data_IF_463013726913
#
_entry.id   IF_463013726913
#
_cell.length_a   1.000
_cell.length_b   1.000
_cell.length_c   1.000
_cell.angle_alpha   90.00
_cell.angle_beta   90.00
_cell.angle_gamma   90.00
#
_symmetry.space_group_name_H-M   'P 1'
#
loop_
_entity.id
_entity.type
_entity.pdbx_description
1 polymer ?
#
# COMPACT_ATOMS: atom_id res chain seq x y z
N UNK A 1 19.99 22.03 25.87
CA UNK A 1 18.87 20.85 24.79
C UNK A 1 18.02 20.21 25.87
N UNK A 2 16.58 20.33 25.67
CA UNK A 2 15.29 20.17 26.40
C UNK A 2 15.66 18.23 26.21
N UNK A 3 15.31 17.76 27.02
CA UNK A 3 14.78 16.14 26.84
C UNK A 3 13.55 16.05 26.09
N UNK A 4 13.65 15.68 25.10
CA UNK A 4 12.29 15.08 24.93
C UNK A 4 11.66 13.84 25.59
N UNK A 5 11.60 13.85 26.74
CA UNK A 5 10.78 12.89 27.31
C UNK A 5 9.52 12.78 27.58
N UNK A 6 8.34 13.50 27.08
CA UNK A 6 7.20 13.01 27.55
C UNK A 6 6.31 12.95 25.96
N UNK A 7 7.49 12.68 25.08
CA UNK A 7 6.13 12.10 23.76
C UNK A 7 5.24 11.06 24.07
N UNK A 8 4.48 10.65 23.82
CA UNK A 8 3.38 9.91 23.82
C UNK A 8 3.71 8.62 22.85
N UNK A 9 3.89 7.43 23.29
CA UNK A 9 4.63 6.46 22.83
C UNK A 9 3.69 5.38 21.92
N UNK A 10 2.35 5.93 22.00
CA UNK A 10 1.15 5.66 21.12
C UNK A 10 1.02 6.58 19.90
N UNK A 11 0.20 6.15 19.25
CA UNK A 11 -0.19 7.08 17.94
C UNK A 11 -1.94 7.32 18.27
N UNK A 12 -1.94 8.94 18.56
CA UNK A 12 -3.61 8.84 18.37
C UNK A 12 -3.82 9.12 17.30
N UNK A 13 -4.88 8.10 16.51
CA UNK A 13 -5.41 7.89 15.64
C UNK A 13 -6.81 8.27 15.50
N UNK A 14 -7.43 8.89 16.27
CA UNK A 14 -8.48 9.76 16.72
C UNK A 14 -8.72 11.03 15.58
N UNK A 15 -7.17 11.66 15.30
CA UNK A 15 -7.27 12.79 14.21
C UNK A 15 -7.43 11.83 13.02
N UNK A 16 -7.58 10.91 12.69
CA UNK A 16 -8.20 10.37 11.26
C UNK A 16 -9.41 10.35 11.57
N UNK A 17 -10.04 9.73 12.44
CA UNK A 17 -11.27 9.12 12.66
C UNK A 17 -11.62 8.45 14.10
N UNK A 18 -12.74 9.19 14.27
CA UNK A 18 -13.06 9.32 15.62
C UNK A 18 -13.02 7.35 16.75
N UNK A 19 -13.74 6.89 15.59
CA UNK A 19 -13.73 5.13 15.94
C UNK A 19 -14.01 4.67 14.97
N UNK A 20 -13.94 3.40 14.54
CA UNK A 20 -14.06 2.60 13.83
C UNK A 20 -15.97 2.15 12.88
N UNK A 21 -17.04 3.90 13.50
CA UNK A 21 -18.11 3.83 12.68
C UNK A 21 -18.45 5.31 12.24
N UNK A 22 -17.15 5.99 12.60
CA UNK A 22 -16.96 7.27 11.58
C UNK A 22 -15.93 6.40 10.75
N UNK A 23 -15.16 5.61 10.62
CA UNK A 23 -14.72 5.12 9.75
C UNK A 23 -15.84 4.30 8.83
N UNK A 24 -16.49 3.58 9.11
CA UNK A 24 -17.53 2.65 8.23
C UNK A 24 -18.43 3.93 7.69
N UNK A 25 -18.47 4.93 8.04
CA UNK A 25 -19.66 6.54 7.62
C UNK A 25 -18.46 6.67 6.07
N UNK A 26 -17.36 7.23 6.47
CA UNK A 26 -16.79 7.44 5.15
C UNK A 26 -16.44 6.58 4.30
N UNK A 27 -17.01 4.97 4.74
CA UNK A 27 -16.86 4.14 3.47
C UNK A 27 -17.56 4.53 2.34
N UNK A 28 -19.29 4.37 3.15
CA UNK A 28 -20.62 4.30 3.04
C UNK A 28 -20.60 5.37 1.96
N UNK A 29 -19.76 7.22 2.36
CA UNK A 29 -19.50 8.38 1.57
C UNK A 29 -18.87 8.39 0.10
N UNK A 30 -17.66 7.56 0.59
CA UNK A 30 -16.47 6.65 -0.43
C UNK A 30 -17.61 6.26 -1.93
N UNK A 31 -18.45 5.00 -1.51
CA UNK A 31 -18.92 4.20 -2.64
C UNK A 31 -20.28 5.06 -2.90
N UNK A 32 -20.13 6.60 -2.57
CA UNK A 32 -21.60 7.49 -3.12
C UNK A 32 -20.78 8.07 -4.14
N UNK A 33 -19.68 8.48 -4.09
CA UNK A 33 -18.83 9.05 -4.94
C UNK A 33 -18.32 8.09 -6.39
N UNK A 34 -18.16 6.80 -5.89
CA UNK A 34 -17.74 5.92 -7.10
C UNK A 34 -18.41 5.94 -8.62
N UNK A 35 -20.02 6.17 -8.67
CA UNK A 35 -20.37 6.69 -9.87
C UNK A 35 -19.93 7.99 -10.49
N UNK A 36 -19.44 8.61 -9.87
CA UNK A 36 -19.22 10.39 -10.49
C UNK A 36 -18.50 9.65 -11.47
N UNK A 37 -17.09 8.99 -11.06
CA UNK A 37 -16.05 8.73 -12.33
C UNK A 37 -16.70 8.36 -13.75
N UNK A 38 -17.77 7.42 -13.79
CA UNK A 38 -18.25 7.12 -15.13
C UNK A 38 -18.99 8.16 -15.66
N UNK A 39 -19.34 9.71 -15.05
CA UNK A 39 -19.68 10.36 -15.54
C UNK A 39 -18.78 11.09 -16.49
N UNK A 40 -17.84 10.85 -16.47
CA UNK A 40 -16.65 10.75 -17.47
C UNK A 40 -15.98 10.72 -18.85
N UNK A 41 -16.47 9.42 -19.05
CA UNK A 41 -16.41 8.45 -19.76
C UNK A 41 -16.41 8.99 -21.13
N UNK A 42 -15.99 8.76 -22.57
CA UNK A 42 -15.74 9.65 -23.19
C UNK A 42 -15.46 11.06 -23.27
N UNK A 43 -15.06 11.58 -21.99
CA UNK A 43 -14.80 12.80 -21.97
C UNK A 43 -13.26 13.24 -22.12
N UNK A 44 -12.31 12.03 -21.58
CA UNK A 44 -11.02 12.49 -21.19
C UNK A 44 -10.05 12.61 -22.67
N UNK A 45 -10.31 12.81 -23.15
CA UNK A 45 -10.01 12.96 -24.81
C UNK A 45 -9.44 14.69 -24.85
N UNK A 46 -9.49 15.40 -24.21
CA UNK A 46 -8.98 16.83 -23.99
C UNK A 46 -8.80 17.21 -22.80
N UNK A 47 -7.77 18.30 -22.89
CA UNK A 47 -7.01 18.95 -21.86
C UNK A 47 -8.24 19.57 -20.57
N UNK A 48 -9.53 20.53 -21.39
CA UNK A 48 -10.31 20.44 -20.29
C UNK A 48 -11.35 19.61 -19.72
N UNK A 49 -11.39 18.20 -20.41
CA UNK A 49 -12.18 16.61 -19.85
C UNK A 49 -11.28 16.55 -19.08
N UNK A 50 -10.08 16.31 -18.87
CA UNK A 50 -9.50 16.19 -17.94
C UNK A 50 -8.87 16.74 -16.73
N UNK A 51 -9.05 18.29 -17.13
CA UNK A 51 -9.05 19.74 -16.00
C UNK A 51 -10.56 18.89 -15.08
N UNK A 52 -11.38 19.37 -15.75
CA UNK A 52 -13.00 18.79 -15.20
C UNK A 52 -12.63 18.06 -13.90
N UNK A 53 -12.34 16.53 -14.51
CA UNK A 53 -11.64 15.72 -13.86
C UNK A 53 -11.29 15.48 -12.72
N UNK A 54 -9.90 16.01 -12.84
CA UNK A 54 -8.96 16.53 -11.91
C UNK A 54 -9.45 17.33 -10.62
N UNK A 55 -10.24 18.50 -10.97
CA UNK A 55 -10.72 19.27 -10.19
C UNK A 55 -12.12 19.29 -9.87
N UNK A 56 -13.06 18.18 -10.22
CA UNK A 56 -14.16 18.14 -9.56
C UNK A 56 -13.75 17.30 -8.23
N UNK A 57 -15.40 18.93 -7.72
CA UNK A 57 -15.42 18.15 -5.94
C UNK A 57 -15.69 17.10 -5.85
N UNK A 58 -16.09 16.42 -6.13
CA UNK A 58 -16.58 14.63 -5.57
C UNK A 58 -15.32 13.95 -5.95
N UNK A 59 -14.37 14.07 -6.98
CA UNK A 59 -13.04 13.26 -6.78
C UNK A 59 -12.06 13.76 -6.36
N UNK A 60 -12.13 15.33 -5.80
CA UNK A 60 -11.17 15.71 -4.82
C UNK A 60 -11.39 14.60 -3.46
N UNK A 61 -12.81 15.06 -3.41
CA UNK A 61 -13.61 14.67 -1.59
C UNK A 61 -13.32 12.85 -1.62
N UNK A 62 -13.17 12.36 -2.92
CA UNK A 62 -13.34 10.70 -2.76
C UNK A 62 -11.72 10.36 -2.38
N UNK A 63 -10.59 11.27 -3.17
CA UNK A 63 -9.39 11.18 -2.55
C UNK A 63 -9.21 10.87 -1.59
N UNK A 64 -9.41 11.90 -1.26
CA UNK A 64 -9.23 12.64 0.06
C UNK A 64 -9.32 11.74 1.12
N UNK A 65 -10.95 11.04 1.21
CA UNK A 65 -11.38 9.98 1.85
C UNK A 65 -10.64 8.36 1.80
N UNK A 66 -9.72 8.15 0.82
CA UNK A 66 -8.88 7.57 0.37
C UNK A 66 -7.65 7.40 0.98
N UNK A 67 -7.03 8.29 0.85
CA UNK A 67 -5.91 8.76 1.54
C UNK A 67 -5.83 8.91 2.99
N UNK A 68 -6.92 9.45 3.65
CA UNK A 68 -7.22 9.20 5.12
C UNK A 68 -7.65 7.95 5.62
N UNK A 69 -8.02 7.38 4.90
CA UNK A 69 -9.05 6.11 5.16
C UNK A 69 -7.37 4.66 5.36
N UNK A 70 -7.05 4.70 4.54
CA UNK A 70 -5.32 3.96 4.01
C UNK A 70 -4.69 4.58 5.21
N UNK A 71 -4.57 5.95 5.34
CA UNK A 71 -3.56 5.86 6.67
C UNK A 71 -4.00 5.27 7.66
N UNK A 72 -4.98 5.32 8.11
CA UNK A 72 -5.77 5.04 9.19
C UNK A 72 -5.66 3.52 9.43
N UNK A 73 -6.36 2.62 8.59
CA UNK A 73 -6.03 1.54 8.38
C UNK A 73 -4.57 0.33 8.81
N UNK A 74 -3.49 0.74 7.64
CA UNK A 74 -2.52 0.93 7.76
C UNK A 74 -1.95 0.84 10.05
N UNK A 75 -2.22 2.12 9.93
CA UNK A 75 -1.86 2.55 11.62
C UNK A 75 -2.54 1.84 12.64
N UNK A 76 -3.57 1.44 12.06
CA UNK A 76 -4.51 0.33 13.48
C UNK A 76 -4.03 -0.96 13.26
N UNK A 77 -3.43 -0.98 11.93
CA UNK A 77 -2.79 -2.43 11.95
C UNK A 77 -1.38 -2.78 12.10
N UNK A 78 -0.99 -1.58 11.95
CA UNK A 78 0.78 -1.77 12.67
C UNK A 78 0.78 -1.17 14.17
N UNK A 79 -0.18 -0.82 14.73
CA UNK A 79 -0.40 -1.11 16.00
C UNK A 79 -0.63 -2.59 16.75
N UNK A 80 -1.64 -3.10 16.31
CA UNK A 80 -2.18 -4.26 16.43
C UNK A 80 -2.80 -5.23 15.29
N UNK A 81 -2.10 -6.17 14.60
CA UNK A 81 -2.40 -6.97 13.51
C UNK A 81 -3.08 -7.93 13.25
N UNK A 82 -3.17 -8.61 14.96
CA UNK A 82 -4.18 -9.47 15.30
C UNK A 82 -5.66 -8.73 15.65
N UNK A 83 -5.51 -7.32 16.15
CA UNK A 83 -6.89 -7.23 16.72
C UNK A 83 -7.97 -7.06 15.55
N UNK A 84 -9.37 -7.76 15.91
CA UNK A 84 -10.27 -8.07 14.87
C UNK A 84 -10.96 -6.76 14.19
N UNK A 85 -10.65 -5.73 15.12
CA UNK A 85 -11.10 -3.47 14.53
C UNK A 85 -10.22 -3.61 13.52
N UNK A 86 -9.10 -4.41 13.93
CA UNK A 86 -7.85 -3.75 12.79
C UNK A 86 -8.15 -4.41 11.09
N UNK A 87 -8.59 -5.80 11.26
CA UNK A 87 -8.63 -6.80 10.10
C UNK A 87 -10.16 -6.33 10.05
N UNK A 88 -11.09 -5.66 10.05
CA UNK A 88 -12.19 -5.21 9.83
C UNK A 88 -12.56 -3.65 8.97
N UNK A 89 -11.31 -2.94 9.19
CA UNK A 89 -11.26 -2.00 8.94
C UNK A 89 -10.11 -2.10 7.74
N UNK A 90 -9.59 -2.75 7.66
CA UNK A 90 -8.58 -3.14 6.50
C UNK A 90 -9.56 -4.00 5.54
N UNK A 91 -10.23 -4.76 6.00
CA UNK A 91 -11.24 -5.56 4.56
C UNK A 91 -12.07 -4.67 3.94
N UNK A 92 -12.69 -3.88 4.93
CA UNK A 92 -13.81 -2.63 4.23
C UNK A 92 -12.74 -1.67 3.27
N UNK A 93 -11.92 -1.57 3.91
CA UNK A 93 -10.82 -0.91 2.87
C UNK A 93 -10.78 -1.24 1.14
N UNK A 94 -10.47 -2.29 1.71
CA UNK A 94 -9.77 -3.20 0.84
C UNK A 94 -11.18 -3.41 -0.46
N UNK A 95 -12.18 -3.22 0.32
CA UNK A 95 -13.25 -4.17 -0.70
C UNK A 95 -13.91 -2.38 -1.31
N UNK A 96 -13.67 -1.50 -0.86
CA UNK A 96 -14.56 -0.57 -1.27
C UNK A 96 -13.00 -0.04 -2.06
N UNK A 97 -12.07 0.10 -2.17
CA UNK A 97 -10.80 0.68 -2.97
C UNK A 97 -11.11 -0.82 -4.43
N UNK A 98 -11.28 -1.69 -4.23
CA UNK A 98 -11.68 -3.15 -5.54
C UNK A 98 -12.61 -2.43 -6.14
N UNK A 99 -14.06 -2.07 -5.36
CA UNK A 99 -14.72 -1.34 -6.55
C UNK A 99 -14.73 -0.12 -7.32
N UNK A 100 -13.80 1.04 -6.38
CA UNK A 100 -12.94 1.79 -6.99
C UNK A 100 -12.51 1.81 -8.27
N UNK A 101 -11.46 1.11 -8.07
CA UNK A 101 -11.07 0.55 -9.06
C UNK A 101 -11.58 -0.24 -10.52
N UNK A 102 -12.69 -1.00 -10.28
CA UNK A 102 -13.30 -1.28 -11.21
C UNK A 102 -13.66 0.02 -12.02
N UNK A 103 -14.59 0.50 -11.22
CA UNK A 103 -15.21 1.70 -11.46
C UNK A 103 -14.32 2.60 -12.35
N UNK A 104 -12.88 2.82 -12.06
CA UNK A 104 -12.01 3.92 -12.60
C UNK A 104 -10.98 3.01 -13.80
N UNK A 105 -11.72 2.03 -14.01
CA UNK A 105 -10.66 1.09 -14.89
C UNK A 105 -10.45 1.79 -16.26
N UNK A 106 -11.19 2.63 -17.11
CA UNK A 106 -11.61 2.93 -18.19
C UNK A 106 -10.07 4.52 -18.50
N UNK A 107 -10.06 5.18 -16.79
CA UNK A 107 -9.57 6.80 -16.89
C UNK A 107 -8.45 6.10 -17.95
N UNK A 108 -7.57 5.76 -17.37
CA UNK A 108 -6.04 5.68 -17.87
C UNK A 108 -5.88 4.73 -19.29
N UNK A 109 -6.84 3.66 -19.45
CA UNK A 109 -7.19 3.23 -20.99
C UNK A 109 -7.73 4.40 -21.73
N UNK A 110 -8.56 5.22 -21.41
CA UNK A 110 -9.19 6.31 -22.37
C UNK A 110 -8.25 7.27 -22.79
N UNK A 111 -7.63 7.80 -21.75
CA UNK A 111 -6.32 8.80 -22.01
C UNK A 111 -5.06 8.00 -22.56
N UNK A 112 -4.93 6.97 -22.14
CA UNK A 112 -3.80 6.40 -23.39
C UNK A 112 -3.65 5.80 -24.64
N UNK A 113 -5.17 5.50 -25.11
CA UNK A 113 -5.69 4.82 -26.33
C UNK A 113 -5.34 6.50 -26.91
N UNK A 114 -5.36 7.73 -26.39
CA UNK A 114 -4.56 8.84 -27.84
C UNK A 114 -2.88 8.78 -27.70
N UNK A 115 -3.53 9.15 -29.17
CA UNK A 115 -1.82 9.38 -30.07
C UNK A 115 -0.46 10.22 -28.76
N UNK A 116 0.66 9.64 -29.11
CA UNK A 116 1.38 9.81 -27.63
C UNK A 116 1.46 11.97 -27.78
N UNK A 117 1.44 12.11 -29.14
CA UNK A 117 2.11 13.63 -29.16
C UNK A 117 0.55 14.57 -29.15
N UNK A 118 -0.27 13.70 -29.17
CA UNK A 118 -1.69 14.70 -28.78
C UNK A 118 -1.26 14.68 -27.10
N UNK A 119 -1.49 13.15 -26.38
CA UNK A 119 -1.33 13.40 -24.87
C UNK A 119 -0.28 14.35 -24.33
N UNK A 120 0.83 14.73 -25.15
CA UNK A 120 2.23 15.18 -24.82
C UNK A 120 1.81 17.13 -25.21
N UNK A 121 0.65 17.27 -26.33
CA UNK A 121 0.41 18.38 -26.03
C UNK A 121 -0.69 18.65 -25.01
N UNK A 122 -1.46 17.88 -24.91
CA UNK A 122 -2.52 18.03 -23.55
C UNK A 122 -2.00 18.40 -22.39
N UNK A 123 -1.16 17.37 -21.76
CA UNK A 123 -0.56 17.64 -20.60
C UNK A 123 0.69 18.35 -20.69
N UNK A 124 1.13 19.30 -21.81
CA UNK A 124 1.66 20.75 -21.45
C UNK A 124 0.84 22.03 -21.56
N UNK A 125 -0.45 22.09 -21.76
CA UNK A 125 -0.97 23.17 -21.41
C UNK A 125 -0.75 23.69 -20.00
N UNK A 126 -1.21 25.12 -19.77
CA UNK A 126 -0.92 25.66 -18.25
C UNK A 126 -1.05 25.46 -17.28
N UNK A 127 -2.81 25.18 -17.59
CA UNK A 127 -3.81 24.60 -16.62
C UNK A 127 -3.58 23.18 -15.80
N UNK A 128 -2.80 22.19 -16.64
CA UNK A 128 -2.22 21.11 -16.59
C UNK A 128 -1.02 21.06 -15.78
N UNK A 129 0.15 22.01 -16.00
CA UNK A 129 1.30 21.98 -15.33
C UNK A 129 0.89 22.04 -13.70
N UNK A 130 -0.09 22.37 -12.95
CA UNK A 130 -0.08 21.78 -11.64
C UNK A 130 0.02 20.28 -11.26
N UNK A 131 -0.89 19.53 -11.88
CA UNK A 131 -1.40 18.43 -12.06
C UNK A 131 0.60 16.87 -12.62
N UNK A 132 1.31 17.94 -13.40
CA UNK A 132 2.56 17.09 -13.96
C UNK A 132 3.00 16.04 -13.46
N UNK A 133 3.32 16.33 -12.22
CA UNK A 133 3.58 14.80 -11.62
C UNK A 133 2.61 14.22 -11.48
N UNK A 134 1.61 14.33 -10.67
CA UNK A 134 0.38 12.80 -11.09
C UNK A 134 0.25 12.01 -11.97
N UNK A 135 0.36 13.33 -13.27
CA UNK A 135 0.21 13.07 -14.69
C UNK A 135 1.12 12.30 -15.63
N UNK A 136 2.35 12.22 -14.58
CA UNK A 136 3.73 12.20 -15.52
C UNK A 136 3.31 10.65 -16.70
N UNK A 137 2.55 9.82 -15.82
CA UNK A 137 2.32 8.38 -16.39
C UNK A 137 2.06 8.74 -18.07
N UNK A 138 1.53 9.60 -18.52
CA UNK A 138 0.68 9.76 -19.70
C UNK A 138 1.21 10.14 -20.69
N UNK A 139 2.79 11.01 -20.02
CA UNK A 139 3.89 11.41 -20.83
C UNK A 139 5.04 10.81 -21.45
N UNK A 140 5.19 9.98 -20.33
CA UNK A 140 6.06 8.39 -20.16
C UNK A 140 5.89 7.61 -21.43
N UNK A 141 6.81 7.60 -22.45
CA UNK A 141 6.75 6.64 -23.67
C UNK A 141 7.23 5.08 -23.51
N UNK A 142 7.58 4.69 -22.14
CA UNK A 142 7.33 3.49 -21.21
C UNK A 142 6.70 2.72 -20.20
N UNK A 143 5.33 3.77 -20.22
CA UNK A 143 4.93 3.52 -19.21
C UNK A 143 3.69 2.29 -20.36
N UNK A 144 3.19 1.58 -19.55
CA UNK A 144 2.06 0.18 -20.04
C UNK A 144 1.18 0.65 -19.36
N UNK A 145 -0.24 0.66 -19.88
CA UNK A 145 -1.35 0.58 -19.59
C UNK A 145 -2.22 -0.54 -20.16
N UNK A 146 -2.89 -0.70 -19.15
CA UNK A 146 -3.85 -2.10 -19.43
C UNK A 146 -4.98 -1.16 -20.28
N UNK A 147 -5.46 -1.90 -20.73
CA UNK A 147 -7.14 -2.13 -21.48
C UNK A 147 -7.93 -2.27 -20.43
N UNK A 148 -9.16 -1.87 -20.42
CA UNK A 148 -10.15 -1.26 -19.08
C UNK A 148 -10.15 -2.77 -18.85
N UNK A 149 -10.79 -4.01 -19.62
CA UNK A 149 -11.33 -5.22 -19.10
C UNK A 149 -10.20 -5.68 -18.67
N UNK A 150 -9.06 -5.68 -19.00
CA UNK A 150 -7.41 -6.28 -18.33
C UNK A 150 -6.85 -5.30 -16.60
N UNK A 151 -7.53 -4.53 -16.88
CA UNK A 151 -7.66 -3.53 -15.53
C UNK A 151 -8.68 -4.18 -14.69
N UNK A 152 -10.26 -4.68 -15.29
CA UNK A 152 -10.83 -4.70 -14.79
C UNK A 152 -10.68 -5.94 -13.64
N UNK A 153 -10.13 -7.22 -14.39
CA UNK A 153 -10.03 -8.37 -14.16
C UNK A 153 -8.53 -8.35 -13.39
N UNK A 154 -7.68 -6.82 -13.41
CA UNK A 154 -6.87 -7.47 -12.00
C UNK A 154 -6.96 -6.53 -10.88
N UNK A 155 -7.68 -5.46 -10.92
CA UNK A 155 -8.46 -5.52 -9.61
C UNK A 155 -9.52 -6.30 -9.13
N UNK A 156 -10.28 -6.95 -9.58
CA UNK A 156 -10.86 -7.84 -9.16
C UNK A 156 -10.18 -9.23 -8.61
N UNK A 157 -8.70 -9.69 -8.83
CA UNK A 157 -8.28 -10.57 -8.35
C UNK A 157 -6.93 -10.00 -7.57
N UNK A 158 -6.99 -8.74 -7.31
CA UNK A 158 -5.70 -8.26 -6.19
C UNK A 158 -5.67 -8.91 -5.22
N UNK A 159 -6.63 -8.64 -4.24
CA UNK A 159 -6.69 -9.55 -3.12
C UNK A 159 -6.06 -10.69 -2.96
N UNK A 160 -6.69 -11.87 -4.07
CA UNK A 160 -6.50 -13.07 -3.85
C UNK A 160 -4.68 -12.93 -4.40
N UNK A 161 -4.33 -12.09 -5.10
CA UNK A 161 -2.94 -12.05 -5.34
C UNK A 161 -1.99 -11.88 -4.56
N UNK A 162 -2.52 -10.43 -3.47
CA UNK A 162 -1.66 -10.44 -2.09
C UNK A 162 -1.57 -10.95 -1.25
N UNK A 163 -2.79 -12.22 -1.27
CA UNK A 163 -3.10 -13.04 -0.09
C UNK A 163 -1.70 -13.20 0.79
N UNK A 164 -0.91 -13.83 -0.35
CA UNK A 164 0.17 -14.17 1.00
C UNK A 164 1.09 -13.88 1.57
N UNK A 165 1.04 -12.18 1.24
CA UNK A 165 1.74 -11.27 1.35
C UNK A 165 1.39 -10.57 2.94
N UNK A 166 -0.11 -10.47 3.07
CA UNK A 166 -1.10 -10.49 4.01
C UNK A 166 -0.94 -11.86 5.38
N UNK A 167 -1.06 -12.79 4.78
CA UNK A 167 -0.96 -14.24 5.42
C UNK A 167 0.51 -14.06 5.96
N UNK A 168 1.41 -13.92 5.46
CA UNK A 168 2.90 -13.34 5.55
C UNK A 168 3.00 -12.46 7.23
N UNK A 169 2.14 -11.26 6.96
CA UNK A 169 2.31 -10.19 8.08
C UNK A 169 1.51 -10.77 9.10
N UNK A 170 0.46 -11.80 8.96
CA UNK A 170 -0.57 -11.67 10.36
C UNK A 170 0.51 -12.82 11.08
N UNK A 171 0.86 -13.80 10.15
CA UNK A 171 1.68 -15.12 10.81
C UNK A 171 2.65 -14.70 11.53
N UNK A 172 4.05 -13.72 11.00
CA UNK A 172 5.28 -13.36 11.39
C UNK A 172 4.88 -12.46 12.55
N UNK A 173 3.88 -11.69 12.26
CA UNK A 173 3.60 -10.82 14.07
C UNK A 173 3.20 -10.66 14.43
N UNK A 174 2.29 -12.19 14.17
CA UNK A 174 1.58 -12.12 15.56
C UNK A 174 1.18 -13.56 16.10
N UNK A 175 1.85 -14.73 15.64
CA UNK A 175 1.97 -16.09 15.75
C UNK A 175 3.56 -16.45 15.85
N UNK A 176 4.35 -15.96 15.68
CA UNK A 176 5.50 -16.06 15.66
C UNK A 176 6.47 -15.68 17.17
N UNK A 177 6.46 -16.39 17.95
CA UNK A 177 7.11 -15.79 18.88
C UNK A 177 8.24 -15.51 19.44
N UNK A 178 8.42 -14.00 19.88
CA UNK A 178 9.78 -13.47 19.56
C UNK A 178 10.42 -13.67 20.66
N UNK A 179 11.71 -13.74 20.42
CA UNK A 179 12.54 -14.84 21.58
C UNK A 179 12.77 -13.79 22.74
N UNK A 180 12.83 -14.14 24.27
CA UNK A 180 13.11 -13.27 25.45
C UNK A 180 14.56 -13.55 25.69
N UNK A 181 15.65 -12.47 26.17
CA UNK A 181 16.70 -12.32 25.96
C UNK A 181 17.23 -11.68 27.28
N UNK A 182 18.07 -12.32 27.97
CA UNK A 182 18.82 -12.21 29.27
C UNK A 182 19.84 -11.00 28.63
N UNK A 183 20.07 -9.63 29.23
CA UNK A 183 20.67 -8.64 28.63
C UNK A 183 22.05 -8.74 29.66
N UNK A 184 22.86 -8.21 28.93
CA UNK A 184 24.27 -7.98 30.14
C UNK A 184 24.43 -7.17 31.52
N UNK A 185 23.26 -6.71 31.35
CA UNK A 185 22.97 -5.83 33.26
C UNK A 185 21.92 -6.53 34.00
N UNK A 186 21.69 -7.96 33.23
CA UNK A 186 20.66 -8.88 34.45
C UNK A 186 19.31 -8.57 33.65
N UNK A 187 18.84 -7.37 32.76
CA UNK A 187 17.16 -7.19 32.62
C UNK A 187 16.88 -8.09 31.35
N UNK A 188 16.05 -8.42 30.97
CA UNK A 188 14.99 -8.90 30.02
C UNK A 188 14.28 -8.43 29.44
N UNK A 189 14.30 -8.65 28.31
CA UNK A 189 13.48 -8.23 27.03
C UNK A 189 13.09 -8.94 25.72
N UNK A 190 12.19 -8.80 25.60
CA UNK A 190 11.36 -9.53 24.47
C UNK A 190 11.99 -8.35 23.09
N UNK A 191 12.52 -9.35 22.32
CA UNK A 191 13.61 -8.89 21.10
C UNK A 191 12.76 -8.56 19.65
N UNK A 192 11.88 -7.70 20.22
CA UNK A 192 11.29 -7.11 18.62
C UNK A 192 11.94 -6.62 17.89
N UNK A 193 11.27 -6.10 16.53
CA UNK A 193 12.33 -5.67 15.25
C UNK A 193 13.09 -4.71 15.83
N UNK A 194 12.07 -3.70 16.16
CA UNK A 194 13.16 -2.53 17.07
C UNK A 194 14.36 -2.73 18.33
N UNK A 195 14.27 -3.79 18.96
CA UNK A 195 14.79 -4.12 20.10
C UNK A 195 16.02 -4.47 19.46
N UNK A 196 15.81 -5.40 17.93
CA UNK A 196 16.52 -6.06 17.32
C UNK A 196 17.88 -4.76 16.57
N UNK A 197 17.14 -4.40 15.97
CA UNK A 197 17.79 -3.02 15.23
C UNK A 197 18.70 -2.13 16.24
N UNK A 198 18.33 -1.72 17.24
CA UNK A 198 18.53 -1.45 18.61
C UNK A 198 20.36 -1.81 18.99
N UNK A 199 20.42 -3.45 19.27
CA UNK A 199 21.24 -4.19 19.48
C UNK A 199 21.91 -4.33 18.93
N UNK A 200 21.72 -4.17 17.24
CA UNK A 200 22.59 -4.74 16.34
C UNK A 200 23.65 -3.15 15.69
N UNK A 201 22.74 -2.28 15.59
CA UNK A 201 23.36 -1.00 15.81
C UNK A 201 24.70 -0.25 16.84
N UNK A 202 23.69 -0.61 18.20
CA UNK A 202 24.53 -0.24 19.15
C UNK A 202 25.80 -0.21 19.07
N UNK A 203 26.63 -0.05 19.72
CA UNK A 203 28.40 0.00 20.15
C UNK A 203 28.69 -0.29 21.17
N UNK A 204 27.47 -0.23 22.57
CA UNK A 204 27.70 -1.09 23.61
C UNK A 204 27.74 -2.72 23.89
N UNK A 205 26.72 -3.10 23.14
CA UNK A 205 26.83 -4.86 23.24
C UNK A 205 28.36 -4.86 23.09
N UNK A 206 28.79 -6.19 23.51
CA UNK A 206 29.91 -7.30 22.46
C UNK A 206 29.34 -7.69 21.57
N UNK A 207 30.18 -8.28 20.98
CA UNK A 207 29.64 -9.04 19.95
C UNK A 207 29.46 -10.57 19.79
N UNK A 208 29.96 -11.04 20.64
CA UNK A 208 28.88 -12.39 21.19
C UNK A 208 27.42 -12.09 21.70
N UNK A 209 27.44 -11.27 22.07
CA UNK A 209 25.53 -10.95 22.36
C UNK A 209 24.77 -10.41 21.66
N UNK A 210 25.55 -9.77 20.73
CA UNK A 210 24.94 -10.10 18.85
C UNK A 210 24.35 -10.76 18.28
N UNK A 211 25.59 -11.70 18.50
CA UNK A 211 25.80 -13.07 17.38
C UNK A 211 24.41 -14.19 18.14
N UNK A 212 24.48 -14.10 19.41
CA UNK A 212 23.31 -14.87 20.11
C UNK A 212 21.96 -14.37 19.81
N UNK A 213 21.90 -12.73 19.89
CA UNK A 213 20.27 -12.33 19.45
C UNK A 213 20.06 -12.32 18.27
N UNK A 214 20.89 -12.53 17.21
CA UNK A 214 21.24 -13.18 16.01
C UNK A 214 20.59 -14.30 15.82
N UNK A 215 21.53 -15.57 16.72
CA UNK A 215 20.97 -16.71 16.18
C UNK A 215 19.71 -16.82 16.66
N UNK A 216 19.29 -16.74 17.89
CA UNK A 216 17.64 -16.70 18.62
C UNK A 216 16.93 -16.32 17.61
N UNK A 217 17.07 -15.09 17.00
CA UNK A 217 16.03 -14.52 16.10
C UNK A 217 15.78 -15.35 14.88
N UNK A 218 16.83 -16.06 14.08
CA UNK A 218 16.89 -17.06 13.36
C UNK A 218 16.35 -17.99 13.59
N UNK A 219 16.16 -18.88 14.72
CA UNK A 219 15.74 -20.04 15.62
C UNK A 219 14.51 -19.93 15.85
N UNK A 220 13.77 -18.30 15.66
CA UNK A 220 12.28 -18.54 15.65
C UNK A 220 11.28 -18.80 14.93
N UNK A 221 12.27 -18.68 13.78
CA UNK A 221 11.29 -19.09 12.39
C UNK A 221 11.93 -20.35 11.68
N UNK A 222 12.91 -20.99 12.11
CA UNK A 222 13.44 -22.06 12.25
C UNK A 222 12.13 -23.12 11.71
N UNK A 223 11.24 -23.63 12.56
CA UNK A 223 10.34 -24.90 12.83
C UNK A 223 9.08 -24.06 11.15
N UNK A 224 9.36 -23.71 11.14
CA UNK A 224 8.77 -22.72 9.61
C UNK A 224 8.57 -22.82 8.72
N UNK A 225 9.91 -23.23 8.19
CA UNK A 225 10.71 -23.04 7.10
C UNK A 225 9.70 -23.34 5.65
N UNK A 226 9.23 -24.56 6.22
CA UNK A 226 8.14 -24.87 5.03
C UNK A 226 7.29 -23.86 4.72
N UNK A 227 6.23 -22.98 5.41
CA UNK A 227 5.22 -22.18 5.76
C UNK A 227 5.85 -20.89 4.95
N UNK A 228 7.28 -20.52 5.46
CA UNK A 228 7.77 -19.08 4.79
C UNK A 228 8.03 -19.14 3.61
N UNK A 229 8.89 -20.93 3.03
CA UNK A 229 9.09 -20.77 1.61
C UNK A 229 7.43 -21.23 0.94
N UNK A 230 6.24 -21.46 1.15
CA UNK A 230 5.01 -20.92 0.84
C UNK A 230 4.65 -20.18 0.45
N UNK A 231 4.75 -19.22 1.38
CA UNK A 231 4.64 -17.83 1.11
C UNK A 231 5.06 -16.47 0.19
N UNK A 232 6.77 -17.28 0.25
CA UNK A 232 7.19 -16.17 -0.44
C UNK A 232 7.05 -16.61 -2.15
N UNK A 233 6.81 -18.12 -1.97
CA UNK A 233 6.32 -18.85 -3.29
C UNK A 233 4.90 -18.35 -4.00
N UNK A 234 4.54 -17.71 -3.21
CA UNK A 234 2.89 -17.27 -3.62
C UNK A 234 3.06 -15.58 -3.74
N UNK A 235 3.89 -15.30 -3.58
CA UNK A 235 4.18 -13.48 -3.45
C UNK A 235 5.29 -13.51 -4.81
N UNK A 236 5.94 -14.49 -5.04
CA UNK A 236 6.85 -14.20 -6.10
C UNK A 236 5.43 -14.93 -7.57
N UNK A 237 4.88 -15.52 -7.33
CA UNK A 237 3.57 -16.15 -8.22
C UNK A 237 3.13 -14.74 -8.44
N UNK A 238 2.54 -14.42 -7.76
CA UNK A 238 1.45 -13.06 -7.93
C UNK A 238 2.02 -11.62 -8.23
N UNK A 239 3.65 -11.76 -8.03
CA UNK A 239 4.27 -10.72 -8.87
C UNK A 239 4.58 -11.19 -10.07
N UNK A 240 4.80 -12.16 -10.39
CA UNK A 240 4.97 -13.04 -11.79
C UNK A 240 4.24 -12.65 -12.63
N UNK A 241 2.65 -12.79 -12.45
CA UNK A 241 1.69 -13.23 -12.80
C UNK A 241 1.17 -11.15 -13.35
N UNK A 242 1.11 -10.71 -12.46
CA UNK A 242 1.24 -9.25 -13.19
C UNK A 242 2.25 -8.62 -13.79
N UNK A 243 3.61 -8.78 -13.81
CA UNK A 243 4.36 -8.73 -14.62
C UNK A 243 4.29 -9.13 -15.97
N UNK A 244 3.73 -10.21 -16.28
CA UNK A 244 3.19 -10.60 -17.58
C UNK A 244 1.95 -10.11 -18.28
N UNK A 245 1.30 -9.47 -17.04
CA UNK A 245 -0.06 -8.91 -17.51
C UNK A 245 0.41 -7.49 -18.03
N UNK A 246 1.40 -7.43 -17.61
CA UNK A 246 1.52 -5.85 -18.54
C UNK A 246 2.48 -6.16 -19.33
N UNK A 247 2.85 -7.31 -19.87
CA UNK A 247 3.89 -7.66 -20.92
C UNK A 247 5.28 -7.24 -20.56
N UNK A 248 5.45 -7.63 -19.27
CA UNK A 248 6.96 -7.23 -18.81
C UNK A 248 7.44 -8.91 -18.99
N UNK A 249 8.85 -9.29 -19.12
CA UNK A 249 9.76 -10.51 -18.96
C UNK A 249 9.77 -11.13 -17.47
N UNK A 250 10.20 -9.86 -16.64
CA UNK A 250 10.77 -10.07 -15.22
C UNK A 250 10.06 -9.06 -14.39
N UNK A 251 9.63 -9.67 -13.40
CA UNK A 251 8.69 -8.62 -12.51
C UNK A 251 9.95 -7.19 -11.67
N UNK A 252 11.01 -7.74 -12.12
CA UNK A 252 11.87 -6.80 -11.92
C UNK A 252 11.64 -5.64 -12.55
N UNK A 253 11.18 -5.48 -13.77
CA UNK A 253 10.94 -4.92 -15.27
C UNK A 253 9.68 -4.16 -14.45
N UNK A 254 8.64 -4.88 -14.18
CA UNK A 254 7.48 -4.28 -13.71
C UNK A 254 7.49 -3.11 -12.33
N UNK A 255 8.97 -3.63 -11.80
CA UNK A 255 8.93 -2.51 -10.71
C UNK A 255 9.63 -1.49 -10.53
N UNK A 256 10.55 -1.37 -11.99
CA UNK A 256 10.99 -0.29 -12.34
C UNK A 256 10.24 1.04 -13.50
N UNK A 257 8.97 1.39 -13.18
CA UNK A 257 8.86 2.05 -14.10
C UNK A 257 9.00 3.41 -14.62
N UNK A 258 9.89 3.98 -13.75
CA UNK A 258 10.64 4.89 -14.04
C UNK A 258 12.36 5.37 -13.84
N UNK A 259 13.03 4.36 -14.04
CA UNK A 259 14.63 4.25 -13.85
C UNK A 259 15.16 4.41 -15.25
#
# INVERSE_FOLDING_TARGET
>A
MEKIHNLPTEWDLTQFYADEAAFMEQMKRFEELIPVTETYRGKLGTAEGILKYLEDPAMMEKQAIADRASMYAEALHAKNAADPAAQRVLARLSEVLTKEGIGSSFVDAEIMALPFDVRTEIFSRPELLPYAYACRKYTDPKTVVLNEQAKKTENLFADAVDQSAKTHDIFDYTEVKRPRMTFPDGSEEVVTDTVFTRIMRSREYAHDFKKEVFLARCAMRSPFENTYASLLEGCMKGNWARAQLYGFSTSMEAEKPYS
#
